data_IF_865062338967
#
_entry.id   IF_865062338967
#
_cell.length_a   1.000
_cell.length_b   1.000
_cell.length_c   1.000
_cell.angle_alpha   90.00
_cell.angle_beta   90.00
_cell.angle_gamma   90.00
#
_symmetry.space_group_name_H-M   'P 1'
#
loop_
_entity.id
_entity.type
_entity.pdbx_description
1 polymer ?
#
# COMPACT_ATOMS: atom_id res chain seq x y z
N UNK A 1 -1.67 -19.16 -10.09
CA UNK A 1 -0.59 -18.35 -9.59
C UNK A 1 0.72 -19.61 -9.53
N UNK A 2 1.19 -20.99 -9.09
CA UNK A 2 2.10 -21.57 -9.23
C UNK A 2 2.84 -21.83 -10.57
N UNK A 3 2.63 -21.96 -11.35
CA UNK A 3 2.84 -21.63 -12.86
C UNK A 3 3.80 -20.73 -13.03
N UNK A 4 3.74 -19.25 -12.23
CA UNK A 4 4.34 -18.38 -12.53
C UNK A 4 5.23 -17.52 -11.81
N UNK A 5 4.43 -18.44 -10.12
CA UNK A 5 5.88 -17.82 -8.85
C UNK A 5 5.82 -19.04 -8.05
N UNK A 6 7.56 -18.89 -7.45
CA UNK A 6 7.84 -20.18 -6.67
C UNK A 6 6.59 -20.24 -5.30
N UNK A 7 6.52 -21.40 -4.56
CA UNK A 7 5.65 -22.13 -3.74
C UNK A 7 5.73 -20.96 -2.75
N UNK A 8 6.49 -20.09 -2.05
CA UNK A 8 6.40 -19.25 -1.35
C UNK A 8 5.84 -18.02 -1.58
N UNK A 9 6.15 -16.82 -2.93
CA UNK A 9 5.64 -16.15 -3.13
C UNK A 9 4.29 -16.55 -3.69
N UNK A 10 3.86 -17.39 -4.20
CA UNK A 10 2.39 -18.41 -5.15
C UNK A 10 1.67 -18.18 -3.66
N UNK A 11 2.16 -18.45 -2.66
CA UNK A 11 1.66 -18.89 -1.05
C UNK A 11 1.35 -17.94 -0.62
N UNK A 12 2.46 -16.40 -0.32
CA UNK A 12 2.02 -15.09 0.21
C UNK A 12 1.03 -14.43 -0.56
N UNK A 13 0.91 -14.59 -2.37
CA UNK A 13 -0.14 -13.99 -3.33
C UNK A 13 -1.27 -14.34 -2.93
N UNK A 14 -1.94 -15.67 -2.37
CA UNK A 14 -2.76 -16.26 -2.33
C UNK A 14 -3.47 -15.78 -0.74
N UNK A 15 -2.15 -15.47 0.37
CA UNK A 15 -2.92 -15.29 1.42
C UNK A 15 -3.39 -13.53 1.22
N UNK A 16 -2.82 -12.92 0.46
CA UNK A 16 -2.73 -11.58 0.60
C UNK A 16 -4.27 -11.36 -0.02
N UNK A 17 -4.03 -11.78 -0.74
CA UNK A 17 -5.95 -12.07 -1.28
C UNK A 17 -6.94 -12.36 -0.57
N UNK A 18 -6.96 -13.68 0.30
CA UNK A 18 -7.65 -14.27 1.17
C UNK A 18 -7.89 -12.65 2.61
N UNK A 19 -6.76 -12.41 2.92
CA UNK A 19 -6.94 -10.90 3.60
C UNK A 19 -7.45 -10.36 3.39
N UNK A 20 -7.48 -9.63 1.95
CA UNK A 20 -8.58 -8.69 1.46
C UNK A 20 -9.95 -9.05 1.90
N UNK A 21 -10.27 -10.39 1.33
CA UNK A 21 -11.41 -10.74 1.40
C UNK A 21 -12.33 -10.37 3.25
N UNK A 22 -10.95 -10.79 4.18
CA UNK A 22 -11.20 -10.58 5.54
C UNK A 22 -11.36 -9.17 5.56
N UNK A 23 -10.32 -7.84 5.17
CA UNK A 23 -10.58 -6.95 5.20
C UNK A 23 -11.96 -6.00 4.79
N UNK A 24 -12.45 -6.98 3.56
CA UNK A 24 -13.86 -6.36 3.29
C UNK A 24 -14.96 -6.27 3.72
N UNK A 25 -15.00 -7.86 4.50
CA UNK A 25 -16.14 -8.29 5.54
C UNK A 25 -15.48 -7.03 6.42
N UNK A 26 -14.49 -6.82 6.99
CA UNK A 26 -14.34 -6.28 8.22
C UNK A 26 -15.09 -4.49 8.23
N UNK A 27 -14.64 -4.00 6.83
CA UNK A 27 -15.09 -2.74 6.58
C UNK A 27 -16.77 -2.71 6.20
N UNK A 28 -17.30 -3.64 5.93
CA UNK A 28 -18.62 -3.81 5.80
C UNK A 28 -19.53 -4.49 6.83
N UNK A 29 -18.88 -5.12 7.88
CA UNK A 29 -19.41 -5.59 9.37
C UNK A 29 -20.55 -4.22 9.81
N UNK A 30 -21.64 -4.81 10.29
CA UNK A 30 -22.06 -3.24 11.00
C UNK A 30 -21.67 -2.59 12.44
N UNK A 31 -21.64 -4.18 13.42
CA UNK A 31 -20.55 -4.02 14.52
C UNK A 31 -19.50 -2.61 14.20
N UNK A 32 -18.92 -2.66 13.01
CA UNK A 32 -17.44 -2.44 13.44
C UNK A 32 -17.64 -0.95 12.54
N UNK A 33 -19.01 -0.41 11.22
CA UNK A 33 -18.86 0.39 11.21
C UNK A 33 -19.26 1.72 11.65
N UNK A 34 -19.63 1.66 13.24
CA UNK A 34 -19.80 2.31 13.55
C UNK A 34 -18.87 2.30 15.34
N UNK A 35 -18.02 1.54 15.09
CA UNK A 35 -16.90 0.98 16.04
C UNK A 35 -16.25 2.25 16.45
N UNK A 36 -16.11 3.56 17.71
CA UNK A 36 -15.14 4.11 18.09
C UNK A 36 -14.17 3.44 18.18
N UNK A 37 -13.31 3.65 17.42
CA UNK A 37 -11.72 3.25 17.58
C UNK A 37 -11.01 4.38 18.85
N UNK A 38 -9.97 3.23 19.47
CA UNK A 38 -9.52 3.67 20.70
C UNK A 38 -8.38 4.93 20.05
N UNK A 39 -7.80 5.79 20.80
CA UNK A 39 -6.79 6.58 20.49
C UNK A 39 -5.48 6.10 20.82
N UNK A 40 -5.95 4.93 21.70
CA UNK A 40 -4.63 4.32 21.71
C UNK A 40 -4.09 3.04 20.93
N UNK A 41 -5.45 2.71 20.27
CA UNK A 41 -5.16 1.48 19.30
C UNK A 41 -4.28 1.99 17.97
N UNK A 42 -3.26 2.45 17.88
CA UNK A 42 -1.66 3.21 17.09
C UNK A 42 -1.54 2.36 15.95
N UNK A 43 -2.27 0.99 15.88
CA UNK A 43 -1.64 0.09 15.04
C UNK A 43 -2.46 -0.38 13.70
N UNK A 44 -4.17 0.00 14.98
CA UNK A 44 -5.41 -0.19 14.13
C UNK A 44 -5.52 0.06 12.71
N UNK A 45 -5.05 1.60 12.54
CA UNK A 45 -5.42 1.84 11.08
C UNK A 45 -4.34 1.31 10.08
N UNK A 46 -2.85 0.95 10.54
CA UNK A 46 -2.21 0.22 9.76
C UNK A 46 -2.58 -1.47 9.11
N UNK A 47 -2.95 -1.56 10.03
CA UNK A 47 -2.93 -3.12 10.48
C UNK A 47 -4.72 -3.59 9.61
N UNK A 48 -5.52 -2.44 9.25
CA UNK A 48 -6.88 -2.28 8.48
C UNK A 48 -6.52 -2.26 6.96
N UNK A 49 -5.60 -1.32 6.75
CA UNK A 49 -4.97 -0.77 5.52
C UNK A 49 -4.15 -2.11 4.83
N UNK A 50 -3.08 -2.05 5.35
CA UNK A 50 -2.71 -3.63 4.97
C UNK A 50 -3.49 -5.13 4.72
N UNK A 51 -4.36 -5.02 5.45
CA UNK A 51 -5.25 -5.99 4.86
C UNK A 51 -6.55 -5.69 3.28
N UNK A 52 -7.21 -4.55 3.28
CA UNK A 52 -7.88 -3.84 2.27
C UNK A 52 -6.84 -3.75 1.15
N UNK A 53 -5.32 -3.55 1.41
CA UNK A 53 -5.11 -3.30 0.03
C UNK A 53 -3.92 -3.90 -0.72
N UNK A 54 -3.85 -5.18 -0.31
CA UNK A 54 -3.57 -6.09 -2.03
C UNK A 54 -2.12 -6.18 -2.02
N UNK A 55 -1.34 -5.25 -0.84
CA UNK A 55 -0.27 -4.68 -1.35
C UNK A 55 0.69 -6.17 -1.41
N UNK A 56 1.12 -6.75 -0.35
CA UNK A 56 1.62 -7.72 -0.33
C UNK A 56 1.81 -8.64 -1.91
N UNK A 57 0.36 -8.73 -2.58
CA UNK A 57 0.44 -9.65 -3.45
C UNK A 57 0.96 -8.65 -4.12
N UNK A 58 1.25 -7.72 -4.78
CA UNK A 58 1.95 -7.14 -5.27
C UNK A 58 3.13 -7.04 -5.56
N UNK A 59 3.77 -6.79 -4.38
CA UNK A 59 5.28 -7.02 -3.83
C UNK A 59 5.52 -7.92 -4.60
N UNK A 60 5.17 -9.21 -4.24
CA UNK A 60 5.90 -10.87 -4.59
C UNK A 60 5.26 -10.89 -5.86
N UNK A 61 4.28 -10.27 -6.75
CA UNK A 61 4.47 -10.25 -8.23
C UNK A 61 4.96 -9.37 -9.38
N UNK A 62 6.04 -8.46 -8.60
CA UNK A 62 7.32 -7.94 -9.07
C UNK A 62 8.41 -9.03 -9.63
N UNK A 63 8.17 -10.19 -8.73
CA UNK A 63 9.44 -11.37 -8.92
C UNK A 63 9.44 -12.44 -9.41
N UNK A 64 8.59 -12.50 -10.34
CA UNK A 64 8.24 -14.07 -11.19
C UNK A 64 9.34 -15.05 -11.43
N UNK A 65 8.58 -16.38 -11.44
CA UNK A 65 9.97 -17.30 -11.87
C UNK A 65 10.46 -17.29 -13.02
N UNK A 66 10.22 -16.97 -13.92
CA UNK A 66 10.48 -16.02 -15.58
C UNK A 66 11.99 -15.49 -15.15
N UNK A 67 11.94 -14.46 -14.37
CA UNK A 67 13.42 -13.42 -14.26
C UNK A 67 14.24 -14.55 -13.64
N UNK A 68 13.90 -15.56 -13.12
CA UNK A 68 14.87 -16.46 -11.42
C UNK A 68 15.07 -15.52 -10.54
N UNK A 69 14.55 -15.01 -9.68
CA UNK A 69 15.11 -13.63 -9.40
C UNK A 69 15.91 -14.33 -7.93
N UNK A 70 15.72 -15.18 -7.39
CA UNK A 70 16.06 -15.67 -6.52
C UNK A 70 15.94 -14.95 -5.00
N UNK A 71 15.03 -15.59 -4.50
CA UNK A 71 14.20 -15.02 -3.06
C UNK A 71 15.47 -14.35 -2.00
N UNK A 72 16.30 -14.82 -1.69
CA UNK A 72 17.87 -14.13 -1.36
C UNK A 72 17.66 -12.27 -1.60
N UNK A 73 17.68 -12.25 -3.06
CA UNK A 73 18.26 -11.07 -3.63
C UNK A 73 16.88 -9.62 -3.03
N UNK A 74 15.43 -10.21 -2.82
CA UNK A 74 14.52 -9.19 -2.71
C UNK A 74 13.42 -10.13 -1.66
N UNK A 75 14.08 -10.71 -0.70
CA UNK A 75 12.81 -10.85 0.45
C UNK A 75 12.98 -9.93 1.71
N UNK A 76 13.84 -8.81 1.96
CA UNK A 76 14.22 -8.19 2.83
C UNK A 76 13.83 -6.77 2.31
N UNK A 77 12.91 -6.36 0.93
CA UNK A 77 12.57 -5.15 0.74
C UNK A 77 10.51 -5.80 0.45
N UNK A 78 10.17 -7.15 0.62
CA UNK A 78 9.19 -7.20 0.44
C UNK A 78 7.92 -6.01 1.32
N UNK A 79 8.00 -6.14 2.47
CA UNK A 79 7.74 -5.20 3.68
C UNK A 79 7.76 -3.15 3.09
N UNK A 80 8.57 -2.88 2.69
CA UNK A 80 9.10 -1.98 2.02
C UNK A 80 8.32 -1.63 0.63
N UNK A 81 8.03 -2.53 -0.19
CA UNK A 81 7.71 -2.66 -1.42
C UNK A 81 6.10 -2.64 -0.81
N UNK A 82 5.39 -3.66 -0.04
CA UNK A 82 4.06 -3.05 0.34
C UNK A 82 3.75 -1.84 1.21
N UNK A 83 4.35 -1.30 1.87
CA UNK A 83 4.10 -0.07 2.46
C UNK A 83 4.53 0.97 1.55
N UNK A 84 4.88 1.37 0.93
CA UNK A 84 5.48 2.54 -0.50
C UNK A 84 3.81 2.54 -0.89
N UNK A 85 3.39 0.35 -2.04
CA UNK A 85 2.55 0.89 -2.19
C UNK A 85 1.29 1.35 -1.74
N UNK A 86 0.69 0.61 -0.53
CA UNK A 86 -0.32 0.88 0.56
C UNK A 86 -0.17 2.63 0.46
N UNK A 87 0.71 3.32 0.98
CA UNK A 87 0.78 4.34 1.48
C UNK A 87 0.41 5.52 0.45
N UNK A 88 1.55 4.91 -0.72
CA UNK A 88 1.07 5.96 -2.22
C UNK A 88 -0.31 5.81 -2.20
N UNK A 89 -1.16 4.90 -2.64
CA UNK A 89 -2.38 5.03 -2.77
C UNK A 89 -2.76 5.79 -1.70
N UNK A 90 -2.82 5.54 -0.45
CA UNK A 90 -3.75 6.43 0.24
C UNK A 90 -3.22 8.18 -0.27
N UNK A 91 -2.15 8.59 -0.13
CA UNK A 91 -2.05 9.61 -0.59
C UNK A 91 -2.35 10.49 -2.00
N UNK A 92 -2.38 9.67 -3.29
CA UNK A 92 -2.65 9.63 -4.62
C UNK A 92 -4.52 9.71 -4.19
N UNK A 93 -4.91 8.50 -3.42
CA UNK A 93 -6.31 8.69 -3.42
C UNK A 93 -6.93 9.81 -2.74
N UNK A 94 -6.36 10.82 -1.89
CA UNK A 94 -6.69 11.42 -0.47
C UNK A 94 -7.53 12.39 -1.21
N UNK A 95 -7.53 12.92 -2.76
CA UNK A 95 -7.86 13.84 -3.16
C UNK A 95 -9.84 13.68 -3.94
N UNK A 96 -9.92 12.21 -3.98
CA UNK A 96 -11.14 11.86 -4.55
C UNK A 96 -11.80 11.86 -3.32
N UNK A 97 -11.52 10.98 -2.39
CA UNK A 97 -11.98 10.27 -0.87
C UNK A 97 -12.62 11.76 -0.55
N UNK A 98 -11.70 12.86 -0.19
CA UNK A 98 -12.20 13.56 0.36
C UNK A 98 -13.45 14.58 -0.15
N UNK A 99 -13.46 14.83 -1.61
CA UNK A 99 -14.49 15.01 -2.93
C UNK A 99 -15.71 14.32 -2.08
N UNK A 100 -15.46 12.60 -1.82
CA UNK A 100 -16.39 12.16 -1.95
C UNK A 100 -17.64 12.14 -0.30
N UNK A 101 -16.20 12.73 0.72
CA UNK A 101 -16.38 13.03 2.19
C UNK A 101 -16.45 12.07 2.89
N UNK A 102 -15.64 10.52 1.88
CA UNK A 102 -14.85 9.58 3.42
C UNK A 102 -14.23 9.74 4.07
N UNK A 103 -14.73 9.07 5.20
CA UNK A 103 -13.68 9.45 6.36
C UNK A 103 -13.43 8.20 6.92
N UNK A 104 -13.54 6.80 6.30
CA UNK A 104 -13.15 5.79 7.01
C UNK A 104 -11.85 5.15 5.66
N UNK A 105 -10.99 6.08 5.90
CA UNK A 105 -9.83 5.44 5.38
C UNK A 105 -8.39 5.59 5.93
N UNK A 106 -7.29 5.42 5.84
CA UNK A 106 -6.05 5.30 6.45
C UNK A 106 -6.17 6.79 7.30
N UNK A 107 -6.05 7.58 6.66
CA UNK A 107 -5.28 9.28 6.69
C UNK A 107 -6.28 9.27 8.30
N UNK A 108 -7.53 9.42 7.92
CA UNK A 108 -8.80 10.38 8.95
C UNK A 108 -8.50 9.27 9.90
N UNK A 109 -8.47 7.78 9.71
CA UNK A 109 -7.65 6.83 11.29
C UNK A 109 -6.53 7.27 11.63
N UNK A 110 -5.59 7.31 11.11
CA UNK A 110 -4.23 7.79 11.67
C UNK A 110 -4.05 9.17 12.32
N UNK A 111 -5.19 10.15 11.61
CA UNK A 111 -5.36 11.41 12.50
C UNK A 111 -5.95 11.16 13.54
N UNK A 112 -6.88 10.70 13.74
CA UNK A 112 -7.76 10.09 15.00
C UNK A 112 -7.08 9.77 16.12
N UNK A 113 -5.93 8.51 15.44
CA UNK A 113 -5.59 7.81 16.64
C UNK A 113 -3.96 8.50 17.39
N UNK A 114 -3.51 9.21 16.24
CA UNK A 114 -2.02 10.30 16.74
C UNK A 114 -3.05 11.69 17.60
N UNK A 115 -3.96 12.01 17.42
CA UNK A 115 -4.86 13.34 17.57
C UNK A 115 -3.83 14.24 16.22
N UNK A 116 -3.09 13.75 15.38
CA UNK A 116 -2.77 14.99 14.31
C UNK A 116 -4.11 15.41 13.57
N UNK A 117 -3.46 16.70 12.74
CA UNK A 117 -4.73 17.47 12.00
C UNK A 117 -4.57 16.16 10.98
N UNK A 118 -5.47 16.33 9.39
CA UNK A 118 -5.14 15.53 8.77
C UNK A 118 -4.30 16.12 8.07
N UNK A 119 -3.95 17.27 7.51
CA UNK A 119 -2.67 17.74 6.94
C UNK A 119 -1.29 17.48 7.18
N UNK A 120 -1.00 17.44 8.12
CA UNK A 120 -0.02 16.76 9.09
C UNK A 120 0.31 15.29 8.83
N UNK A 121 -1.30 14.31 9.00
CA UNK A 121 -0.85 13.40 8.85
C UNK A 121 -0.78 12.56 7.40
N UNK A 122 -1.10 13.73 6.29
CA UNK A 122 -1.02 13.39 5.26
C UNK A 122 0.24 13.58 4.70
N UNK A 123 1.05 14.61 5.69
CA UNK A 123 2.34 15.22 5.06
C UNK A 123 3.04 13.56 6.28
N UNK A 124 2.72 13.29 6.57
CA UNK A 124 3.37 12.19 7.76
C UNK A 124 3.54 10.88 6.16
N UNK A 125 1.97 10.26 6.43
CA UNK A 125 2.12 9.24 5.12
C UNK A 125 3.31 9.47 3.83
N UNK A 126 2.98 10.50 3.33
CA UNK A 126 3.44 10.81 2.42
C UNK A 126 5.45 10.66 2.52
N UNK A 127 5.54 11.17 4.01
CA UNK A 127 7.05 11.21 4.36
C UNK A 127 7.09 9.82 4.64
N UNK A 128 6.56 8.79 4.85
CA UNK A 128 7.03 7.22 5.34
C UNK A 128 6.79 6.44 3.88
N UNK A 129 6.00 7.04 3.23
CA UNK A 129 5.81 6.47 1.38
C UNK A 129 7.68 6.68 1.10
N UNK A 130 7.75 7.55 0.76
CA UNK A 130 9.42 8.09 0.31
C UNK A 130 10.41 7.36 1.04
N UNK A 131 9.89 7.35 2.44
CA UNK A 131 11.32 6.77 3.36
C UNK A 131 11.11 5.00 2.83
N UNK A 132 10.20 4.50 2.52
CA UNK A 132 9.98 3.16 2.01
C UNK A 132 10.72 3.12 0.82
N UNK A 133 10.44 3.49 -0.17
CA UNK A 133 11.11 3.71 -1.94
C UNK A 133 12.50 4.10 -1.44
N UNK A 134 12.70 4.89 -0.34
CA UNK A 134 14.69 4.83 -0.41
C UNK A 134 15.04 3.69 -0.13
N UNK A 135 14.00 3.00 1.40
CA UNK A 135 14.98 1.74 1.70
C UNK A 135 15.08 0.60 0.74
N UNK A 136 14.22 0.30 -0.02
CA UNK A 136 13.90 -0.48 -1.31
C UNK A 136 14.97 0.23 -2.29
N UNK A 137 15.30 1.05 -2.96
CA UNK A 137 16.23 1.66 -3.59
C UNK A 137 17.82 0.85 -2.93
N UNK A 138 17.92 1.52 -1.60
CA UNK A 138 19.16 1.28 -1.08
C UNK A 138 19.59 -0.20 -1.38
N UNK A 139 18.51 -1.32 -0.45
CA UNK A 139 18.81 -2.41 -0.66
C UNK A 139 19.13 -2.96 -2.20
N UNK A 140 17.96 -2.48 -3.03
CA UNK A 140 18.26 -3.19 -4.29
C UNK A 140 19.43 -2.63 -5.29
N UNK A 141 20.27 -1.44 -4.71
CA UNK A 141 20.84 -0.83 -5.85
C UNK A 141 21.87 -1.52 -6.61
N UNK A 142 22.72 -2.32 -5.55
CA UNK A 142 23.65 -3.38 -6.72
C UNK A 142 22.87 -4.74 -6.74
N UNK A 143 21.92 -4.88 -6.76
CA UNK A 143 21.23 -6.26 -7.67
C UNK A 143 20.20 -5.23 -9.23
N UNK A 144 19.84 -6.60 -10.37
CA UNK A 144 19.66 -6.02 -11.35
C UNK A 144 17.64 -5.62 -11.04
N UNK A 145 17.29 -5.98 -10.08
CA UNK A 145 16.04 -5.73 -9.48
C UNK A 145 15.78 -4.06 -9.35
N UNK A 146 16.60 -3.28 -9.21
CA UNK A 146 16.61 -1.98 -8.61
C UNK A 146 16.20 -1.82 -10.66
N UNK A 147 16.06 -1.87 -11.45
CA UNK A 147 15.57 -1.23 -12.75
C UNK A 147 14.03 -2.12 -12.08
N UNK A 148 13.94 -3.20 -12.33
CA UNK A 148 12.31 -3.52 -12.20
C UNK A 148 11.50 -2.65 -11.06
N UNK A 149 12.16 -2.45 -9.88
CA UNK A 149 11.65 -1.47 -8.85
C UNK A 149 11.19 0.03 -9.27
N UNK A 150 12.23 0.50 -10.09
CA UNK A 150 11.84 1.80 -10.84
C UNK A 150 10.42 1.81 -11.66
N UNK A 151 10.77 1.37 -12.85
CA UNK A 151 9.76 0.47 -13.08
C UNK A 151 8.00 0.17 -12.96
N UNK A 152 8.30 -0.47 -11.78
CA UNK A 152 7.12 -0.41 -11.10
C UNK A 152 6.47 1.01 -10.22
N UNK A 153 7.33 1.84 -9.61
CA UNK A 153 7.10 2.69 -8.95
C UNK A 153 7.05 3.75 -10.49
N UNK A 154 7.55 4.25 -11.42
CA UNK A 154 6.83 4.80 -12.62
C UNK A 154 5.40 4.61 -13.19
N UNK A 155 5.31 3.45 -13.30
CA UNK A 155 4.10 2.69 -13.54
C UNK A 155 2.71 2.90 -12.94
N UNK A 156 3.12 2.94 -11.43
CA UNK A 156 2.04 3.09 -9.96
C UNK A 156 2.08 4.36 -10.38
N UNK A 157 2.65 5.54 -10.57
CA UNK A 157 2.19 6.91 -10.35
C UNK A 157 1.37 7.26 -11.66
N UNK A 158 2.49 6.66 -12.75
CA UNK A 158 1.31 7.31 -14.22
C UNK A 158 0.10 6.71 -13.95
N UNK A 159 -0.34 5.41 -13.51
CA UNK A 159 -1.65 4.44 -13.28
C UNK A 159 -2.26 5.69 -12.20
N UNK A 160 -1.85 5.87 -11.28
CA UNK A 160 -2.58 6.96 -10.80
C UNK A 160 -2.53 8.63 -11.16
N UNK A 161 -1.92 9.40 -11.85
CA UNK A 161 -1.99 10.40 -12.44
C UNK A 161 -2.91 10.26 -13.85
N UNK A 162 -3.11 9.13 -14.36
CA UNK A 162 -3.43 8.90 -15.74
C UNK A 162 -5.33 8.55 -15.64
N UNK A 163 -5.39 8.15 -14.62
CA UNK A 163 -7.17 7.39 -14.43
C UNK A 163 -7.94 8.37 -13.67
N UNK A 164 -8.92 8.76 -14.44
CA UNK A 164 -10.00 9.56 -13.72
C UNK A 164 -10.58 9.02 -12.43
N UNK A 165 -10.56 7.80 -12.28
CA UNK A 165 -10.94 7.88 -10.78
C UNK A 165 -10.41 8.62 -9.70
N UNK A 166 -9.24 8.92 -10.01
CA UNK A 166 -8.26 9.61 -9.04
C UNK A 166 -8.52 11.04 -8.91
N UNK A 167 -9.46 11.81 -9.76
CA UNK A 167 -9.11 12.94 -9.75
C UNK A 167 -8.11 13.90 -9.52
N UNK A 168 -7.02 13.53 -9.89
CA UNK A 168 -5.69 14.29 -9.72
C UNK A 168 -5.74 15.68 -10.83
N UNK A 169 -6.63 15.11 -12.03
CA UNK A 169 -6.31 16.45 -13.11
C UNK A 169 -6.96 17.68 -12.31
N UNK A 170 -7.97 17.27 -11.57
CA UNK A 170 -8.45 18.45 -10.60
C UNK A 170 -8.06 19.24 -9.90
N UNK A 171 -6.69 18.86 -9.32
CA UNK A 171 -5.56 19.44 -8.39
C UNK A 171 -4.44 21.06 -9.70
N UNK A 172 -4.45 21.04 -10.69
CA UNK A 172 -3.74 21.90 -11.70
C UNK A 172 -2.59 22.22 -11.36
N UNK A 173 -1.70 20.60 -11.82
CA UNK A 173 -0.47 20.71 -11.78
C UNK A 173 0.49 21.08 -13.30
#
# INVERSE_FOLDING_TARGET
MYTFWDLLPANCIIISAMEYLNGCTLEEMPELQHMKVSKTAQSWPYYLRAKTGVATAYAFMLFPKKIKPGISTYIQVIGDISLFIDLTNNVLSFHKEYLAGETNNYVHNKAHVTGKSIQETLREVTTDALAAHARVKSVLQFTDKCTLWEQFVNGYLAFHVTQSRYRLNDLSF
#
